data_IF_849622685535
#
_entry.id   IF_849622685535
#
_cell.length_a   1.000
_cell.length_b   1.000
_cell.length_c   1.000
_cell.angle_alpha   90.00
_cell.angle_beta   90.00
_cell.angle_gamma   90.00
#
_symmetry.space_group_name_H-M   'P 1'
#
loop_
_entity.id
_entity.type
_entity.pdbx_description
1 polymer ?
#
# COMPACT_ATOMS: atom_id res chain seq x y z
N UNK A 1 0.10 -14.50 -0.24
CA UNK A 1 1.10 -14.71 1.34
C UNK A 1 0.82 -12.85 1.83
N UNK A 2 0.31 -13.12 3.00
CA UNK A 2 0.90 -11.70 3.82
C UNK A 2 1.73 -11.67 4.60
N UNK A 3 2.54 -10.20 4.47
CA UNK A 3 4.07 -10.30 4.77
C UNK A 3 3.98 -8.65 5.84
N UNK A 4 4.18 -8.54 7.00
CA UNK A 4 4.44 -7.74 7.85
C UNK A 4 5.72 -7.23 8.05
N UNK A 5 5.73 -5.99 7.64
CA UNK A 5 6.49 -5.29 7.44
C UNK A 5 6.36 -3.76 7.79
N UNK A 6 5.83 -3.75 8.63
CA UNK A 6 4.80 -2.40 9.45
C UNK A 6 6.57 -1.95 9.74
N UNK A 7 6.00 -0.20 9.38
CA UNK A 7 7.35 0.58 10.07
C UNK A 7 6.39 1.12 11.43
N UNK A 8 7.03 1.64 12.92
CA UNK A 8 6.67 2.11 13.42
C UNK A 8 7.20 3.47 13.59
N UNK A 9 6.74 4.72 13.11
CA UNK A 9 7.12 6.20 13.03
C UNK A 9 5.82 6.81 12.78
N UNK A 10 6.12 8.04 13.29
CA UNK A 10 5.02 9.20 13.35
C UNK A 10 4.21 9.33 11.98
N UNK A 11 3.25 9.57 11.93
CA UNK A 11 2.29 9.82 10.27
C UNK A 11 2.92 10.90 9.64
N UNK A 12 3.81 11.98 10.43
CA UNK A 12 4.46 12.39 9.51
C UNK A 12 5.58 12.52 8.63
N UNK A 13 6.16 11.40 9.16
CA UNK A 13 7.30 10.82 8.95
C UNK A 13 7.04 9.94 8.24
N UNK A 14 6.12 9.56 8.15
CA UNK A 14 5.79 7.76 7.77
C UNK A 14 5.72 7.89 5.91
N UNK A 15 5.60 8.77 5.56
CA UNK A 15 5.54 8.70 4.03
C UNK A 15 6.99 9.24 3.54
N UNK A 16 8.08 9.34 3.81
CA UNK A 16 9.50 9.79 4.14
C UNK A 16 9.74 8.60 3.90
N UNK A 17 9.84 7.78 5.24
CA UNK A 17 10.11 6.55 5.53
C UNK A 17 9.76 5.37 4.38
N UNK A 18 8.52 5.63 3.68
CA UNK A 18 7.73 4.50 3.10
C UNK A 18 8.65 4.73 1.69
N UNK A 19 8.77 6.00 1.34
CA UNK A 19 9.60 5.95 -0.28
C UNK A 19 10.32 5.39 -0.53
N UNK A 20 11.64 4.72 0.45
CA UNK A 20 13.21 4.14 0.27
C UNK A 20 12.14 2.78 0.17
N UNK A 21 11.47 2.16 0.33
CA UNK A 21 11.16 1.17 1.02
C UNK A 21 10.30 0.69 -0.61
N UNK A 22 9.21 1.37 -0.86
CA UNK A 22 8.75 1.38 -2.12
C UNK A 22 10.05 1.72 -3.84
N UNK A 23 10.69 1.97 -3.55
CA UNK A 23 11.80 2.50 -4.55
C UNK A 23 12.62 0.80 -4.68
N UNK A 24 12.64 -0.12 -3.30
CA UNK A 24 12.97 -1.55 -3.05
C UNK A 24 12.49 -2.08 -4.00
N UNK A 25 11.42 -1.72 -4.32
CA UNK A 25 10.22 -2.62 -6.11
C UNK A 25 10.52 -1.98 -7.25
N UNK A 26 11.23 -0.76 -7.12
CA UNK A 26 11.34 -0.04 -8.71
C UNK A 26 12.25 -1.58 -9.72
N UNK A 27 13.41 -1.98 -9.62
CA UNK A 27 13.93 -2.86 -10.41
C UNK A 27 13.33 -4.05 -10.75
N UNK A 28 12.36 -4.43 -9.99
CA UNK A 28 11.97 -5.94 -9.97
C UNK A 28 10.84 -5.50 -11.29
N UNK A 29 10.52 -6.40 -12.36
CA UNK A 29 9.64 -6.93 -13.43
C UNK A 29 8.32 -7.09 -12.41
N UNK A 30 8.20 -6.82 -11.59
CA UNK A 30 6.94 -7.66 -10.82
C UNK A 30 5.70 -6.12 -10.98
N UNK A 31 4.74 -6.66 -11.21
CA UNK A 31 3.67 -5.69 -10.79
C UNK A 31 3.61 -5.21 -9.04
N UNK A 32 3.29 -4.36 -9.08
CA UNK A 32 3.23 -3.66 -8.18
C UNK A 32 1.70 -2.48 -8.11
N UNK A 33 1.16 -2.90 -7.09
CA UNK A 33 -0.26 -2.14 -6.85
C UNK A 33 -0.30 -1.84 -4.87
N UNK A 34 -0.32 -0.29 -4.94
CA UNK A 34 -0.23 0.07 -3.84
C UNK A 34 -1.91 0.64 -2.69
N UNK A 35 -2.27 0.17 -1.52
CA UNK A 35 -3.38 -0.01 -1.58
C UNK A 35 -3.67 0.29 -0.15
N UNK A 36 -4.94 0.44 0.71
CA UNK A 36 -5.29 0.86 2.24
C UNK A 36 -6.32 -0.06 2.23
N UNK A 37 -6.54 -0.65 3.55
CA UNK A 37 -7.31 -1.71 3.96
C UNK A 37 -7.50 -1.45 5.49
N UNK A 38 -9.01 -1.74 6.28
CA UNK A 38 -9.05 -1.71 7.69
C UNK A 38 -9.35 -3.57 7.72
N UNK A 39 -8.95 -4.50 6.98
CA UNK A 39 -8.80 -6.02 7.12
C UNK A 39 -7.92 -6.36 5.74
N UNK A 40 -6.77 -6.79 6.09
CA UNK A 40 -5.84 -7.15 5.38
C UNK A 40 -5.82 -8.47 4.88
N UNK A 41 -6.50 -9.33 5.54
CA UNK A 41 -6.90 -10.72 5.27
C UNK A 41 -8.25 -10.85 4.37
N UNK A 42 -9.83 -10.35 4.41
CA UNK A 42 -10.46 -9.80 3.86
C UNK A 42 -9.87 -9.23 2.11
N UNK A 43 -9.22 -8.45 2.07
CA UNK A 43 -8.51 -7.40 1.22
C UNK A 43 -7.77 -8.66 0.00
N UNK A 44 -6.85 -9.57 1.34
CA UNK A 44 -5.71 -10.58 0.40
C UNK A 44 -6.61 -11.45 -0.36
N UNK A 45 -7.90 -11.87 0.05
CA UNK A 45 -8.67 -13.09 -0.50
C UNK A 45 -8.73 -12.54 -1.90
N UNK A 46 -9.72 -11.02 -1.85
CA UNK A 46 -10.01 -10.70 -3.20
C UNK A 46 -9.10 -10.50 -4.74
N UNK A 47 -7.35 -10.22 -3.99
CA UNK A 47 -6.86 -10.32 -4.90
C UNK A 47 -5.91 -11.60 -5.15
N UNK A 48 -6.00 -12.55 -3.93
CA UNK A 48 -5.29 -13.81 -4.50
C UNK A 48 -6.26 -14.27 -5.89
N UNK A 49 -7.97 -13.79 -5.85
CA UNK A 49 -8.43 -14.47 -7.14
C UNK A 49 -8.18 -13.56 -8.38
N UNK A 50 -7.00 -12.48 -8.70
CA UNK A 50 -6.73 -11.55 -9.52
C UNK A 50 -4.91 -11.80 -9.90
N UNK A 51 -4.37 -13.20 -9.53
CA UNK A 51 -3.18 -13.64 -9.89
C UNK A 51 -2.02 -12.62 -9.01
N UNK A 52 -2.44 -12.12 -8.22
CA UNK A 52 -1.40 -11.24 -7.13
C UNK A 52 -0.83 -12.75 -6.25
N UNK A 53 0.50 -12.48 -5.80
CA UNK A 53 1.33 -13.34 -5.19
C UNK A 53 1.65 -13.18 -3.67
N UNK A 54 1.47 -11.89 -3.57
CA UNK A 54 2.00 -11.26 -2.11
C UNK A 54 1.36 -9.99 -2.17
N UNK A 55 1.02 -9.74 -0.34
CA UNK A 55 0.47 -8.57 0.20
C UNK A 55 1.82 -8.21 1.33
N UNK A 56 2.03 -7.06 1.06
CA UNK A 56 3.41 -7.01 2.21
C UNK A 56 2.91 -5.65 2.99
N UNK A 57 2.36 -5.88 4.41
CA UNK A 57 1.76 -4.41 5.25
C UNK A 57 2.91 -3.82 5.50
N UNK A 58 3.16 -2.12 5.03
CA UNK A 58 4.27 -1.09 5.33
C UNK A 58 3.95 -0.35 6.19
N UNK A 59 2.43 -0.15 6.32
CA UNK A 59 2.10 0.97 7.67
C UNK A 59 0.98 0.46 8.72
N UNK A 60 0.92 1.12 9.54
CA UNK A 60 -0.91 0.99 9.93
C UNK A 60 -0.98 2.59 10.71
N UNK A 61 -1.98 3.11 10.01
CA UNK A 61 -2.26 4.27 10.13
C UNK A 61 -3.82 4.21 11.10
N UNK A 62 -3.90 4.93 11.78
CA UNK A 62 -4.80 4.95 13.34
C UNK A 62 -6.17 6.03 12.65
N UNK A 63 -6.29 6.60 11.73
CA UNK A 63 -6.95 7.37 11.37
C UNK A 63 -7.09 7.34 9.17
N UNK A 64 -8.47 6.94 9.13
CA UNK A 64 -8.85 7.08 7.78
C UNK A 64 -8.26 7.71 7.38
N UNK A 65 -7.51 9.52 7.45
CA UNK A 65 -6.97 10.71 6.77
C UNK A 65 -5.59 10.40 6.56
N UNK A 66 -5.54 9.65 7.54
CA UNK A 66 -3.30 9.51 7.50
C UNK A 66 -3.48 7.88 6.27
N UNK A 67 -4.45 7.39 6.42
CA UNK A 67 -3.99 6.56 5.29
C UNK A 67 -4.49 6.62 4.02
N UNK A 68 -5.24 7.54 3.93
CA UNK A 68 -5.44 8.20 2.39
C UNK A 68 -4.63 8.82 2.22
N UNK A 69 -3.92 9.90 2.80
CA UNK A 69 -3.08 10.60 2.62
C UNK A 69 -1.66 10.04 2.61
N UNK A 70 -1.27 8.76 2.81
CA UNK A 70 0.11 8.05 2.54
C UNK A 70 -0.20 7.40 1.60
N UNK A 71 -1.43 6.71 0.84
CA UNK A 71 -1.93 6.00 0.28
C UNK A 71 -1.33 7.18 -1.42
N UNK A 72 -1.82 8.35 -0.87
CA UNK A 72 -2.07 8.96 -2.60
C UNK A 72 -0.80 9.79 -2.52
N UNK A 73 0.08 9.73 -1.50
CA UNK A 73 1.51 10.51 -1.25
C UNK A 73 2.61 9.13 -1.89
N UNK A 74 2.03 7.86 -1.74
CA UNK A 74 2.77 7.16 -2.00
C UNK A 74 2.39 6.69 -4.38
N UNK A 75 1.34 6.64 -4.18
CA UNK A 75 0.51 6.62 -5.62
C UNK A 75 1.60 7.85 -6.40
N UNK A 76 1.53 8.86 -6.18
CA UNK A 76 2.27 10.10 -6.53
C UNK A 76 3.46 9.89 -6.39
N UNK A 77 4.50 9.43 -5.52
CA UNK A 77 5.46 9.15 -5.19
C UNK A 77 5.83 8.20 -6.29
N UNK A 78 5.25 7.31 -6.41
CA UNK A 78 5.43 5.86 -7.86
C UNK A 78 6.09 5.99 -9.25
N UNK A 79 4.27 7.05 -9.12
CA UNK A 79 3.94 7.53 -11.09
C UNK A 79 5.42 8.78 -11.35
N UNK A 80 6.41 9.10 -10.40
CA UNK A 80 7.36 9.86 -10.81
C UNK A 80 8.76 9.01 -10.74
N UNK A 81 8.57 7.73 -10.31
CA UNK A 81 9.79 7.46 -10.40
C UNK A 81 10.42 6.77 -11.20
N UNK A 82 9.46 6.74 -12.47
CA UNK A 82 9.58 5.42 -13.33
C UNK A 82 10.31 4.33 -13.34
N UNK A 83 8.60 3.63 -12.44
CA UNK A 83 9.11 2.28 -12.58
C UNK A 83 9.23 1.04 -13.87
N UNK A 84 9.69 0.00 -13.73
CA UNK A 84 9.87 -0.58 -14.74
C UNK A 84 8.18 -0.82 -16.06
N UNK A 85 7.53 -1.32 -14.42
CA UNK A 85 6.18 -1.72 -14.68
C UNK A 85 5.64 -0.63 -14.22
N UNK A 86 4.11 -0.57 -15.15
CA UNK A 86 3.11 0.19 -14.35
C UNK A 86 2.75 0.47 -13.58
N UNK A 87 2.42 0.74 -12.50
CA UNK A 87 1.91 0.73 -11.49
C UNK A 87 0.27 0.58 -11.39
N UNK A 88 -0.37 -0.78 -11.07
CA UNK A 88 -1.61 -0.87 -11.52
C UNK A 88 -2.90 0.08 -10.69
N UNK A 89 -2.27 1.39 -10.30
CA UNK A 89 -3.45 1.49 -9.47
C UNK A 89 -4.64 2.63 -10.21
N UNK A 90 -5.39 2.05 -10.62
CA UNK A 90 -6.62 2.60 -11.85
C UNK A 90 -7.45 3.49 -10.54
N UNK A 91 -7.31 3.96 -9.46
CA UNK A 91 -7.55 5.02 -9.06
C UNK A 91 -7.48 5.25 -7.91
N UNK A 92 -7.35 6.30 -7.00
CA UNK A 92 -7.09 6.68 -5.66
C UNK A 92 -7.81 5.56 -4.53
N UNK A 93 -7.67 5.01 -3.60
CA UNK A 93 -7.89 4.03 -3.55
C UNK A 93 -8.58 4.30 -1.65
N UNK A 94 -10.03 4.15 -1.83
CA UNK A 94 -10.75 4.26 -0.96
C UNK A 94 -11.77 3.05 -0.02
N UNK A 95 -11.69 1.91 -1.27
CA UNK A 95 -13.00 0.95 -1.54
C UNK A 95 -11.58 0.00 -0.32
N UNK A 96 -12.02 0.14 1.02
CA UNK A 96 -11.70 -1.09 2.17
C UNK A 96 -11.20 0.23 3.59
N UNK A 97 -11.55 1.23 3.23
CA UNK A 97 -11.71 2.58 4.69
C UNK A 97 -13.05 2.24 5.13
N UNK A 98 -13.21 2.23 6.73
CA UNK A 98 -14.29 1.68 7.41
C UNK A 98 -14.28 3.33 8.24
N UNK A 99 -15.04 3.93 8.32
CA UNK A 99 -15.19 4.79 9.32
C UNK A 99 -15.41 4.94 10.43
N UNK A 100 -15.94 3.59 10.99
CA UNK A 100 -15.82 2.65 12.14
C UNK A 100 -15.09 2.33 13.00
N UNK A 101 -13.54 1.84 12.02
CA UNK A 101 -12.60 1.22 12.33
C UNK A 101 -11.52 2.03 12.72
N UNK A 102 -10.93 1.84 14.06
CA UNK A 102 -9.79 3.08 14.65
C UNK A 102 -8.01 2.61 13.39
N UNK A 103 -8.30 1.38 12.55
CA UNK A 103 -7.02 1.08 12.12
C UNK A 103 -6.90 0.61 10.76
N UNK A 104 -6.56 1.25 9.96
CA UNK A 104 -6.20 1.05 8.65
C UNK A 104 -4.62 0.75 8.16
N UNK A 105 -4.30 -0.44 7.39
CA UNK A 105 -3.30 -0.88 6.40
C UNK A 105 -2.82 -0.38 5.63
N UNK A 106 -1.91 -0.05 5.58
CA UNK A 106 -1.18 0.68 4.12
C UNK A 106 -0.64 -0.64 3.38
N UNK A 107 -0.53 -1.16 2.50
CA UNK A 107 -0.23 -2.29 1.92
C UNK A 107 0.29 -2.36 0.52
N UNK A 108 1.36 -2.81 -0.41
CA UNK A 108 1.91 -3.14 -1.50
C UNK A 108 1.41 -4.73 -1.69
N UNK A 109 1.14 -5.06 -2.86
CA UNK A 109 0.74 -6.44 -3.96
C UNK A 109 1.74 -6.22 -4.42
N UNK A 110 2.55 -7.75 -4.98
CA UNK A 110 3.63 -7.79 -5.70
C UNK A 110 3.52 -8.89 -5.92
N UNK A 111 3.59 -8.83 -7.78
CA UNK A 111 3.16 -10.47 -8.57
C UNK A 111 4.40 -10.89 -8.33
#
# INVERSE_FOLDING_TARGET
MIDDKIIQVHADYALDALKPKLNAYRHFRERVYIGVTASPEKRWKKHQGKGWKKMVLIYEAYSTDIAERLERGLINYARQCRYRVEIENVGDGGEGLSTTRQRHFLYLLVD
#
